data_IF_112224583070
#
_entry.id   IF_112224583070
#
_cell.length_a   1.000
_cell.length_b   1.000
_cell.length_c   1.000
_cell.angle_alpha   90.00
_cell.angle_beta   90.00
_cell.angle_gamma   90.00
#
_symmetry.space_group_name_H-M   'P 1'
#
loop_
_entity.id
_entity.type
_entity.pdbx_description
1 polymer ?
#
# COMPACT_ATOMS: atom_id res chain seq x y z
N UNK A 1 -18.41 21.12 -2.44
CA UNK A 1 -16.96 20.67 -3.04
C UNK A 1 -16.78 20.36 -3.99
N UNK A 2 -16.26 20.32 -5.41
CA UNK A 2 -16.28 19.51 -6.53
C UNK A 2 -14.68 18.99 -6.11
N UNK A 3 -15.00 17.80 -6.96
CA UNK A 3 -13.98 16.76 -7.16
C UNK A 3 -12.33 17.13 -7.21
N UNK A 4 -12.05 18.57 -7.90
CA UNK A 4 -10.76 18.76 -7.82
C UNK A 4 -10.43 19.65 -6.79
N UNK A 5 -11.03 20.34 -5.97
CA UNK A 5 -11.22 20.74 -4.94
C UNK A 5 -10.86 20.08 -3.28
N UNK A 6 -11.76 18.57 -3.65
CA UNK A 6 -11.54 17.60 -2.81
C UNK A 6 -10.31 16.92 -2.84
N UNK A 7 -9.68 16.60 -4.37
CA UNK A 7 -8.58 16.02 -4.22
C UNK A 7 -7.83 16.48 -3.54
N UNK A 8 -7.08 18.34 -3.58
CA UNK A 8 -6.51 19.08 -3.12
C UNK A 8 -5.93 19.21 -1.75
N UNK A 9 -7.72 19.43 -1.72
CA UNK A 9 -7.77 19.52 -0.07
C UNK A 9 -7.43 18.40 1.00
N UNK A 10 -7.06 16.63 0.18
CA UNK A 10 -7.03 15.68 1.03
C UNK A 10 -5.30 15.65 0.41
N UNK A 11 -4.81 15.91 -0.57
CA UNK A 11 -3.45 16.34 -0.73
C UNK A 11 -2.77 17.02 0.15
N UNK A 12 -3.04 18.29 -0.02
CA UNK A 12 -3.00 19.14 1.29
C UNK A 12 -2.84 18.80 2.62
N UNK A 13 -3.59 17.90 2.94
CA UNK A 13 -3.93 17.85 4.70
C UNK A 13 -2.52 16.67 4.92
N UNK A 14 -2.44 16.08 3.99
CA UNK A 14 -1.43 14.98 4.18
C UNK A 14 -0.38 15.49 4.34
N UNK A 15 0.37 16.17 3.46
CA UNK A 15 1.18 17.03 3.19
C UNK A 15 1.93 17.51 4.41
N UNK A 16 0.38 18.45 4.98
CA UNK A 16 0.47 19.09 6.21
C UNK A 16 0.70 18.62 7.57
N UNK A 17 0.20 17.40 7.47
CA UNK A 17 0.18 16.82 8.38
C UNK A 17 1.64 16.01 8.43
N UNK A 18 2.10 14.98 7.75
CA UNK A 18 3.65 15.17 8.13
C UNK A 18 4.31 16.19 8.20
N UNK A 19 4.11 17.52 7.47
CA UNK A 19 4.90 18.20 8.19
C UNK A 19 5.16 18.92 9.64
N UNK A 20 4.16 18.65 10.25
CA UNK A 20 3.97 18.76 11.91
C UNK A 20 4.04 17.88 12.69
N UNK A 21 4.85 16.93 12.36
CA UNK A 21 4.67 15.48 12.90
C UNK A 21 6.14 16.27 13.70
N UNK A 22 6.38 15.43 14.82
CA UNK A 22 7.70 16.22 15.69
C UNK A 22 8.94 15.63 15.14
N UNK A 23 8.87 14.30 14.50
CA UNK A 23 9.76 14.05 13.56
C UNK A 23 9.50 14.12 12.15
N UNK A 24 9.91 15.26 11.59
CA UNK A 24 9.46 15.23 9.50
C UNK A 24 9.34 13.71 9.38
N UNK A 25 7.92 13.23 8.69
CA UNK A 25 8.29 12.19 7.58
C UNK A 25 8.95 12.27 6.36
N UNK A 26 9.97 11.47 6.11
CA UNK A 26 10.47 11.70 4.65
C UNK A 26 10.01 11.15 3.76
N UNK A 27 9.29 10.37 4.00
CA UNK A 27 8.23 9.29 2.81
C UNK A 27 6.91 8.60 3.67
N UNK A 28 6.14 8.85 2.15
CA UNK A 28 5.21 8.03 2.89
C UNK A 28 4.80 7.07 1.81
N UNK A 29 4.39 5.23 3.12
CA UNK A 29 4.87 4.33 2.01
C UNK A 29 2.91 3.74 2.27
N UNK A 30 2.79 2.83 1.39
CA UNK A 30 1.38 2.49 0.92
C UNK A 30 0.87 1.57 0.18
N UNK A 31 -0.13 0.06 0.51
CA UNK A 31 0.29 -0.73 -0.32
C UNK A 31 -0.62 -0.53 -1.69
N UNK A 32 -0.73 -1.66 -2.58
CA UNK A 32 -1.38 -1.41 -3.42
C UNK A 32 -2.19 -2.65 -3.62
N UNK A 33 -3.41 -2.65 -3.61
CA UNK A 33 -3.95 -4.21 -3.88
C UNK A 33 -4.58 -4.14 -5.04
N UNK A 34 -4.72 -3.36 -6.20
CA UNK A 34 -5.57 -3.71 -7.22
C UNK A 34 -6.86 -3.14 -6.95
N UNK A 35 -7.27 -2.72 -5.92
CA UNK A 35 -9.02 -2.62 -5.65
C UNK A 35 -8.82 -0.93 -6.16
N UNK A 36 -10.15 -0.17 -6.07
CA UNK A 36 -9.55 1.20 -6.14
C UNK A 36 -9.42 2.45 -5.21
N UNK A 37 -10.07 1.87 -3.94
CA UNK A 37 -9.33 2.45 -2.43
C UNK A 37 -7.92 2.48 -2.69
N UNK A 38 -7.33 1.31 -2.85
CA UNK A 38 -5.59 1.73 -3.09
C UNK A 38 -5.27 2.29 -3.70
N UNK A 39 -5.70 2.41 -4.82
CA UNK A 39 -5.44 3.41 -6.11
C UNK A 39 -5.55 4.60 -5.96
N UNK A 40 -6.75 4.89 -5.12
CA UNK A 40 -6.90 6.55 -4.79
C UNK A 40 -5.99 6.80 -4.01
N UNK A 41 -5.99 6.04 -2.98
CA UNK A 41 -4.96 6.33 -1.68
C UNK A 41 -3.22 6.70 -2.08
N UNK A 42 -3.38 5.84 -2.91
CA UNK A 42 -1.55 5.94 -3.89
C UNK A 42 -1.37 7.19 -4.48
N UNK A 43 -2.67 7.30 -5.20
CA UNK A 43 -2.80 8.74 -6.08
C UNK A 43 -2.34 9.93 -5.40
N UNK A 44 -3.87 10.11 -4.58
CA UNK A 44 -3.32 11.04 -3.16
C UNK A 44 -2.47 11.40 -3.04
N UNK A 45 -1.72 10.54 -2.28
CA UNK A 45 -0.09 10.17 -1.56
C UNK A 45 0.78 10.98 -2.63
N UNK A 46 0.86 10.86 -3.85
CA UNK A 46 1.74 11.05 -5.30
C UNK A 46 1.52 12.12 -5.47
N UNK A 47 0.85 12.61 -5.08
CA UNK A 47 0.29 13.82 -5.51
C UNK A 47 0.77 15.00 -4.36
N UNK A 48 1.09 15.00 -2.87
CA UNK A 48 1.61 15.23 -2.44
C UNK A 48 3.25 16.40 -2.52
N UNK A 49 3.85 15.56 -3.48
CA UNK A 49 5.09 15.57 -4.05
C UNK A 49 6.26 15.28 -3.09
N UNK A 50 5.62 14.48 -2.05
CA UNK A 50 6.50 13.61 -0.72
C UNK A 50 7.46 12.12 -2.03
N UNK A 51 8.32 11.99 -1.47
CA UNK A 51 8.56 10.54 -1.85
C UNK A 51 7.74 9.68 -1.57
N UNK A 52 6.49 8.64 -2.11
CA UNK A 52 5.71 7.83 -2.48
C UNK A 52 6.41 6.47 -2.72
N UNK A 53 6.28 5.44 -1.68
CA UNK A 53 7.12 4.08 -1.86
C UNK A 53 5.82 3.13 -1.72
N UNK A 54 5.36 2.48 -2.94
CA UNK A 54 4.39 1.98 -2.95
C UNK A 54 4.78 0.41 -3.49
N UNK A 55 4.08 -0.58 -2.34
CA UNK A 55 4.17 -1.90 -2.36
C UNK A 55 3.44 -2.77 -2.88
N UNK A 56 3.39 -3.64 -3.93
CA UNK A 56 2.11 -4.49 -4.05
C UNK A 56 2.85 -5.73 -3.22
N UNK A 57 1.78 -6.34 -2.53
CA UNK A 57 1.74 -7.78 -1.57
C UNK A 57 1.38 -8.67 -1.66
N UNK A 58 1.48 -9.64 -2.85
CA UNK A 58 0.63 -10.73 -3.40
C UNK A 58 0.84 -11.97 -2.29
N UNK A 59 -0.52 -12.14 -1.79
CA UNK A 59 -0.69 -13.45 -0.74
C UNK A 59 -1.87 -14.37 -1.82
N UNK A 60 -1.29 -15.58 -2.71
CA UNK A 60 -2.61 -16.13 -3.26
C UNK A 60 -3.22 -15.05 -3.82
N UNK A 61 -2.97 -14.41 -4.48
CA UNK A 61 -3.91 -13.34 -5.25
C UNK A 61 -4.41 -13.92 -6.39
N UNK A 62 -5.48 -13.77 -6.47
CA UNK A 62 -6.03 -13.91 -8.08
C UNK A 62 -4.95 -13.13 -9.33
N UNK A 63 -4.73 -13.58 -10.71
CA UNK A 63 -3.89 -13.28 -11.79
C UNK A 63 -4.39 -11.96 -11.79
N UNK A 64 -5.87 -11.52 -11.80
CA UNK A 64 -6.59 -10.22 -12.41
C UNK A 64 -6.23 -8.87 -11.17
N UNK A 65 -6.54 -9.07 -9.75
CA UNK A 65 -6.03 -8.51 -9.08
C UNK A 65 -4.58 -7.85 -9.22
N UNK A 66 -3.44 -9.34 -9.10
CA UNK A 66 -2.53 -8.81 -9.04
C UNK A 66 -2.06 -7.80 -10.29
N UNK A 67 -2.56 -8.23 -11.81
CA UNK A 67 -2.34 -7.21 -12.67
C UNK A 67 -2.43 -5.96 -12.92
N UNK A 68 -4.10 -6.26 -11.75
CA UNK A 68 -4.33 -4.63 -11.99
C UNK A 68 -3.63 -3.51 -10.76
N UNK A 69 -3.00 -4.46 -10.09
CA UNK A 69 -1.89 -3.61 -8.95
C UNK A 69 -0.64 -3.00 -9.94
N UNK A 70 -0.18 -3.89 -10.81
CA UNK A 70 0.96 -3.91 -11.58
C UNK A 70 0.70 -2.61 -12.97
N UNK A 71 -0.42 -2.90 -13.17
CA UNK A 71 -0.72 -1.41 -14.25
C UNK A 71 -0.61 -0.21 -13.40
N UNK A 72 -1.35 -0.08 -12.23
CA UNK A 72 -1.69 1.29 -11.71
C UNK A 72 -0.19 1.74 -10.98
N UNK A 73 1.00 0.48 -10.79
CA UNK A 73 2.45 1.03 -10.73
C UNK A 73 2.97 1.68 -11.75
N UNK A 74 2.91 1.17 -12.75
CA UNK A 74 3.01 1.35 -14.21
C UNK A 74 3.28 2.64 -13.81
N UNK A 75 1.12 3.32 -13.83
CA UNK A 75 0.69 4.41 -14.35
C UNK A 75 1.56 5.16 -13.22
N UNK A 76 1.30 4.89 -11.88
CA UNK A 76 2.36 5.90 -10.93
C UNK A 76 3.35 6.83 -11.47
N UNK A 77 4.25 5.47 -11.69
CA UNK A 77 5.97 5.78 -12.23
C UNK A 77 6.00 6.43 -13.36
N UNK A 78 4.96 6.46 -14.43
CA UNK A 78 4.92 7.69 -15.24
C UNK A 78 4.80 8.67 -15.33
N UNK A 79 3.32 8.98 -14.54
CA UNK A 79 2.69 10.64 -13.77
C UNK A 79 3.45 11.14 -12.93
N UNK A 80 4.57 10.25 -11.90
CA UNK A 80 4.71 11.15 -10.82
C UNK A 80 6.09 10.38 -10.62
N UNK A 81 7.20 11.46 -10.25
CA UNK A 81 8.78 11.00 -10.58
C UNK A 81 8.96 11.11 -8.96
N UNK A 82 7.96 11.10 -7.94
CA UNK A 82 8.53 11.10 -6.64
C UNK A 82 8.13 9.73 -6.29
N UNK A 83 7.66 8.90 -6.70
CA UNK A 83 7.22 7.53 -6.80
C UNK A 83 7.66 6.35 -6.90
N UNK A 84 8.29 5.58 -5.59
CA UNK A 84 9.07 4.12 -5.73
C UNK A 84 8.04 3.09 -5.52
N UNK A 85 8.31 2.21 -6.39
CA UNK A 85 7.56 0.99 -6.63
C UNK A 85 8.52 -0.40 -5.70
N UNK A 86 7.48 -1.46 -5.20
CA UNK A 86 8.26 -2.27 -4.89
C UNK A 86 7.37 -3.36 -5.09
N UNK A 87 7.39 -4.96 -5.56
CA UNK A 87 6.62 -6.11 -5.51
C UNK A 87 7.45 -6.79 -4.06
N UNK A 88 6.58 -6.98 -3.52
CA UNK A 88 6.83 -7.98 -2.35
C UNK A 88 5.87 -9.01 -2.25
N UNK A 89 5.96 -10.57 -2.75
CA UNK A 89 5.73 -11.78 -2.50
C UNK A 89 5.66 -12.05 -1.56
N UNK A 90 4.55 -12.58 -0.63
CA UNK A 90 4.36 -12.76 1.08
C UNK A 90 4.00 -14.01 0.87
N UNK A 91 3.58 -15.00 -0.06
CA UNK A 91 3.38 -16.28 -0.66
C UNK A 91 3.78 -17.51 0.76
N UNK A 92 5.17 -17.23 0.50
CA UNK A 92 6.13 -18.03 1.89
C UNK A 92 5.80 -18.37 2.57
N UNK A 93 6.12 -16.74 3.22
CA UNK A 93 5.40 -15.90 4.85
C UNK A 93 4.19 -17.07 5.14
N UNK A 94 3.29 -16.14 4.24
CA UNK A 94 1.97 -16.92 4.72
C UNK A 94 1.84 -18.27 4.89
N UNK A 95 2.47 -18.88 3.77
CA UNK A 95 2.23 -20.50 4.19
C UNK A 95 3.28 -20.70 5.19
N UNK A 96 4.24 -20.19 5.75
CA UNK A 96 4.89 -21.04 6.98
C UNK A 96 4.12 -20.51 8.04
N UNK A 97 3.47 -19.50 7.90
CA UNK A 97 2.60 -18.82 9.09
C UNK A 97 1.13 -20.02 9.16
N UNK A 98 0.41 -20.13 8.42
CA UNK A 98 -0.60 -20.88 8.12
C UNK A 98 -0.48 -22.52 8.38
N UNK A 99 0.95 -22.72 8.31
CA UNK A 99 1.19 -24.09 8.46
C UNK A 99 1.00 -24.13 9.94
N UNK A 100 1.91 -23.03 10.40
CA UNK A 100 2.07 -23.43 11.88
C UNK A 100 1.27 -23.08 12.88
N UNK A 101 -0.02 -22.53 12.17
CA UNK A 101 -1.19 -22.79 12.91
C UNK A 101 -2.49 -23.15 12.26
N UNK A 102 -2.22 -24.31 11.21
CA UNK A 102 -3.26 -25.39 10.60
C UNK A 102 -4.61 -25.59 11.75
N UNK A 103 -3.88 -26.25 13.00
CA UNK A 103 -5.17 -26.37 14.03
C UNK A 103 -5.62 -25.30 14.29
N UNK A 104 -5.69 -23.95 13.58
CA UNK A 104 -6.66 -23.05 14.58
C UNK A 104 -7.23 -21.81 13.12
N UNK A 105 -7.36 -23.11 11.99
CA UNK A 105 -7.97 -22.66 10.72
C UNK A 105 -9.39 -22.63 10.38
N UNK A 106 -10.38 -21.66 9.91
CA UNK A 106 -11.39 -21.44 9.85
C UNK A 106 -12.30 -21.39 8.87
N UNK A 107 -13.60 -21.12 8.59
CA UNK A 107 -14.19 -20.85 7.31
C UNK A 107 -13.85 -19.74 6.65
N UNK A 108 -13.21 -18.75 7.03
CA UNK A 108 -12.68 -17.09 6.92
C UNK A 108 -11.20 -17.62 6.23
N UNK A 109 -10.29 -18.82 6.39
CA UNK A 109 -9.56 -19.08 6.01
C UNK A 109 -8.03 -18.19 6.01
N UNK A 110 -7.67 -17.09 7.50
CA UNK A 110 -6.87 -16.56 7.94
C UNK A 110 -6.83 -15.17 6.87
N UNK A 111 -7.73 -14.82 6.67
CA UNK A 111 -8.21 -13.29 6.42
C UNK A 111 -7.32 -12.28 7.05
N UNK A 112 -7.57 -12.11 8.27
CA UNK A 112 -7.29 -11.27 9.12
C UNK A 112 -5.57 -11.33 9.03
N UNK A 113 -4.91 -12.53 9.46
CA UNK A 113 -3.63 -12.79 9.27
C UNK A 113 -2.80 -12.22 7.85
N UNK A 114 -3.64 -12.30 6.64
CA UNK A 114 -3.17 -11.97 5.59
C UNK A 114 -2.84 -10.21 5.49
N UNK A 115 -3.76 -9.55 6.10
CA UNK A 115 -3.90 -8.18 6.40
C UNK A 115 -2.83 -7.59 7.22
N UNK A 116 -2.77 -8.36 8.26
CA UNK A 116 -1.55 -8.23 9.32
C UNK A 116 -0.28 -8.17 8.94
N UNK A 117 -0.19 -9.80 8.10
CA UNK A 117 1.74 -9.60 7.40
C UNK A 117 1.91 -8.39 6.82
N UNK A 118 0.60 -8.35 5.88
CA UNK A 118 0.47 -6.69 4.69
C UNK A 118 1.25 -5.12 5.42
N UNK A 119 0.21 -5.54 6.34
CA UNK A 119 0.72 -4.57 7.50
C UNK A 119 1.92 -4.07 7.96
N UNK A 120 2.35 -5.13 8.82
CA UNK A 120 3.62 -5.62 9.61
C UNK A 120 4.76 -5.03 8.15
N UNK A 121 4.37 -5.29 7.12
CA UNK A 121 5.39 -5.30 6.09
C UNK A 121 5.76 -3.57 5.69
N UNK A 122 4.41 -3.32 5.04
CA UNK A 122 4.48 -1.50 4.97
C UNK A 122 5.08 -1.00 6.49
N UNK A 123 4.98 -1.01 7.63
CA UNK A 123 5.75 -1.02 8.72
C UNK A 123 7.43 -0.66 8.76
N UNK A 124 7.84 -2.12 8.19
CA UNK A 124 9.09 -2.13 8.06
C UNK A 124 9.94 -1.61 7.07
N UNK A 125 9.26 -0.95 6.21
CA UNK A 125 9.27 -0.44 4.98
C UNK A 125 9.68 1.12 4.99
N UNK A 126 8.28 1.18 5.79
CA UNK A 126 8.03 3.23 6.62
C UNK A 126 9.55 2.99 7.34
N UNK A 127 9.94 1.85 8.16
CA UNK A 127 10.90 2.24 9.35
C UNK A 127 12.40 2.18 8.65
N UNK A 128 12.52 1.58 7.25
CA UNK A 128 13.77 1.70 6.76
C UNK A 128 14.12 3.36 5.88
#
# INVERSE_FOLDING_TARGET
MIVTEKVKFISNWIKAYTDNMPNKAQSLVIGISGGIDSSVSSTLSAMTGLKTIVLSMPIKQKSFQHDLSMKHQEWLLKKFNNVEAHTINLDELFRAFSHSLSNFDNEHGFANPRARIRMTSLYQVAAA
#
